data_IF_806611683788
#
_entry.id   IF_806611683788
#
_cell.length_a   1.000
_cell.length_b   1.000
_cell.length_c   1.000
_cell.angle_alpha   90.00
_cell.angle_beta   90.00
_cell.angle_gamma   90.00
#
_symmetry.space_group_name_H-M   'P 1'
#
loop_
_entity.id
_entity.type
_entity.pdbx_description
1 polymer ?
#
# COMPACT_ATOMS: atom_id res chain seq x y z
N UNK A 1 -18.39 11.81 -6.85
CA UNK A 1 -18.86 12.36 -5.32
C UNK A 1 -18.69 11.75 -4.68
N UNK A 2 -19.56 10.47 -4.44
CA UNK A 2 -19.55 9.85 -2.62
C UNK A 2 -18.44 8.58 -3.00
N UNK A 3 -17.60 8.46 -4.14
CA UNK A 3 -16.52 7.85 -3.78
C UNK A 3 -14.93 8.42 -3.70
N UNK A 4 -15.22 9.75 -3.80
CA UNK A 4 -14.11 10.33 -3.65
C UNK A 4 -14.40 11.21 -1.90
N UNK A 5 -15.39 10.86 -1.36
CA UNK A 5 -15.34 11.19 -0.25
C UNK A 5 -15.03 10.33 0.73
N UNK A 6 -15.30 8.88 0.47
CA UNK A 6 -14.59 8.03 1.35
C UNK A 6 -12.66 7.88 0.96
N UNK A 7 -12.43 8.18 0.52
CA UNK A 7 -10.96 8.69 0.21
C UNK A 7 -10.67 9.49 0.99
N UNK A 8 -11.43 11.07 1.21
CA UNK A 8 -11.08 11.86 2.29
C UNK A 8 -10.69 11.69 3.73
N UNK A 9 -11.73 10.92 4.09
CA UNK A 9 -11.65 10.47 5.49
C UNK A 9 -10.82 9.60 5.93
N UNK A 10 -10.42 8.77 5.14
CA UNK A 10 -8.77 8.00 5.07
C UNK A 10 -7.16 8.10 5.09
N UNK A 11 -7.21 9.71 4.60
CA UNK A 11 -6.12 10.53 4.41
C UNK A 11 -5.81 10.91 5.23
N UNK A 12 -4.53 11.33 6.27
CA UNK A 12 -3.85 12.65 6.95
C UNK A 12 -4.09 13.34 6.12
N UNK A 13 -4.77 14.73 6.82
CA UNK A 13 -4.51 15.73 6.17
C UNK A 13 -3.11 16.34 5.29
N UNK A 14 -1.93 15.81 5.76
CA UNK A 14 -0.93 16.54 4.62
C UNK A 14 -1.15 15.45 3.64
N UNK A 15 -1.48 14.41 3.22
CA UNK A 15 -1.49 12.89 2.36
C UNK A 15 -2.71 14.01 1.72
N UNK A 16 -3.80 14.30 2.23
CA UNK A 16 -4.99 14.98 1.94
C UNK A 16 -4.41 16.13 0.41
N UNK A 17 -3.93 17.06 0.79
CA UNK A 17 -3.04 18.21 0.38
C UNK A 17 -2.20 17.97 -0.90
N UNK A 18 -1.86 16.89 -0.65
CA UNK A 18 -0.71 16.20 -1.62
C UNK A 18 -1.58 15.54 -2.70
N UNK A 19 -2.45 14.93 -2.25
CA UNK A 19 -3.21 13.96 -3.39
C UNK A 19 -4.59 15.10 -4.04
N UNK A 20 -5.23 16.22 -3.46
CA UNK A 20 -5.58 17.34 -4.01
C UNK A 20 -4.51 18.46 -4.86
N UNK A 21 -3.56 18.52 -4.38
CA UNK A 21 -2.77 19.28 -5.33
C UNK A 21 -2.30 18.33 -6.57
N UNK A 22 -1.70 16.94 -6.36
CA UNK A 22 -1.47 16.65 -7.66
C UNK A 22 -2.68 16.38 -8.62
N UNK A 23 -3.79 16.31 -7.94
CA UNK A 23 -4.76 15.94 -9.21
C UNK A 23 -5.03 17.37 -10.05
N UNK A 24 -5.12 18.22 -9.63
CA UNK A 24 -5.48 20.12 -10.25
C UNK A 24 -4.34 20.64 -11.05
N UNK A 25 -3.28 19.35 -11.68
CA UNK A 25 -2.23 19.75 -12.80
C UNK A 25 -3.54 18.99 -14.13
N UNK A 26 -3.70 20.18 -14.82
CA UNK A 26 -4.05 20.04 -16.35
C UNK A 26 -3.73 18.60 -16.97
N UNK A 27 -2.44 18.64 -17.02
CA UNK A 27 -1.52 17.01 -17.47
C UNK A 27 -1.75 15.72 -16.73
N UNK A 28 -2.34 15.97 -15.85
CA UNK A 28 -2.86 15.09 -15.01
C UNK A 28 -3.93 14.09 -15.45
N UNK A 29 -5.09 15.28 -15.96
CA UNK A 29 -6.43 15.09 -16.12
C UNK A 29 -6.78 14.04 -17.49
N UNK A 30 -5.80 14.54 -18.08
CA UNK A 30 -5.32 14.06 -19.65
C UNK A 30 -4.65 12.67 -19.80
N UNK A 31 -3.57 12.72 -19.01
CA UNK A 31 -3.35 11.30 -18.50
C UNK A 31 -4.12 10.35 -17.91
N UNK A 32 -4.87 10.58 -17.24
CA UNK A 32 -5.54 9.74 -16.85
C UNK A 32 -7.01 9.39 -17.40
N UNK A 33 -7.48 10.03 -18.22
CA UNK A 33 -8.30 9.92 -19.24
C UNK A 33 -7.62 9.08 -20.68
N UNK A 34 -6.48 9.52 -21.00
CA UNK A 34 -5.46 8.55 -21.67
C UNK A 34 -5.55 6.96 -21.88
N UNK A 35 -5.74 6.97 -20.05
CA UNK A 35 -5.48 5.38 -20.01
C UNK A 35 -6.87 4.75 -19.71
N UNK A 36 -7.76 5.62 -19.12
CA UNK A 36 -9.21 4.94 -18.93
C UNK A 36 -9.62 4.35 -20.62
N UNK A 37 -9.39 5.36 -21.52
CA UNK A 37 -9.29 4.98 -23.27
C UNK A 37 -8.66 3.52 -23.71
N UNK A 38 -7.73 3.03 -22.60
CA UNK A 38 -6.90 2.07 -22.96
C UNK A 38 -7.70 0.80 -22.57
N UNK A 39 -7.34 -0.42 -23.60
CA UNK A 39 -8.62 -1.53 -23.52
C UNK A 39 -7.78 -2.69 -21.80
N UNK A 40 -8.60 -3.15 -21.85
CA UNK A 40 -8.24 -3.90 -20.27
C UNK A 40 -6.56 -4.91 -20.74
N UNK A 41 -5.86 -4.95 -19.28
CA UNK A 41 -5.27 -5.82 -19.28
C UNK A 41 -5.67 -6.94 -19.42
N UNK A 42 -5.04 -8.15 -20.29
CA UNK A 42 -5.08 -9.53 -19.84
C UNK A 42 -4.53 -10.10 -18.71
N UNK A 43 -5.80 -11.06 -18.12
CA UNK A 43 -5.81 -11.48 -17.02
C UNK A 43 -4.48 -12.36 -16.51
N UNK A 44 -3.76 -12.76 -17.18
CA UNK A 44 -2.15 -13.82 -17.13
C UNK A 44 -0.79 -12.60 -16.55
N UNK A 45 -1.43 -10.88 -16.99
CA UNK A 45 -0.23 -10.21 -16.53
C UNK A 45 -1.12 -9.52 -15.72
N UNK A 46 0.72 -9.15 -14.88
CA UNK A 46 0.72 -8.50 -13.54
C UNK A 46 0.59 -7.10 -13.76
N UNK A 47 -0.32 -6.94 -13.44
CA UNK A 47 -1.12 -5.45 -13.38
C UNK A 47 0.07 -4.01 -13.02
N UNK A 48 0.77 -3.98 -11.92
CA UNK A 48 1.89 -3.46 -11.67
C UNK A 48 2.85 -3.16 -12.47
N UNK A 49 3.28 -4.70 -13.30
CA UNK A 49 4.32 -4.78 -14.59
C UNK A 49 4.11 -3.90 -15.20
N UNK A 50 2.70 -3.98 -16.00
CA UNK A 50 2.14 -3.31 -17.25
C UNK A 50 2.15 -2.01 -16.42
N UNK A 51 1.24 -1.20 -16.14
CA UNK A 51 1.84 0.07 -15.30
C UNK A 51 2.74 0.43 -15.30
N UNK A 52 4.19 -0.21 -15.41
CA UNK A 52 5.10 0.23 -14.58
C UNK A 52 6.26 0.50 -16.28
N UNK A 53 5.64 -0.22 -17.27
CA UNK A 53 6.14 -0.03 -18.96
C UNK A 53 5.42 0.68 -19.82
N UNK A 54 3.78 0.67 -19.47
CA UNK A 54 2.95 1.34 -20.52
C UNK A 54 2.77 2.86 -19.59
N UNK A 55 2.28 3.28 -18.52
CA UNK A 55 1.82 4.08 -18.16
C UNK A 55 2.40 4.87 -16.69
N UNK A 56 3.82 5.08 -16.66
CA UNK A 56 4.61 5.56 -15.60
C UNK A 56 4.07 6.27 -14.78
N UNK A 57 3.81 7.37 -15.40
CA UNK A 57 2.33 8.90 -15.00
C UNK A 57 1.33 8.02 -13.24
N UNK A 58 1.12 6.77 -14.16
CA UNK A 58 0.22 6.10 -13.32
C UNK A 58 0.44 5.40 -12.31
N UNK A 59 1.36 4.58 -12.64
CA UNK A 59 1.93 3.78 -11.77
C UNK A 59 2.48 4.13 -10.30
N UNK A 60 3.31 5.50 -10.85
CA UNK A 60 3.09 5.81 -9.19
C UNK A 60 2.18 6.27 -7.84
N UNK A 61 0.88 6.51 -8.86
CA UNK A 61 -0.16 6.60 -7.96
C UNK A 61 -1.12 5.61 -8.23
N UNK A 62 -0.75 4.19 -8.72
CA UNK A 62 -1.29 2.91 -8.41
C UNK A 62 -0.15 2.50 -7.12
N UNK A 63 1.02 2.68 -7.17
CA UNK A 63 1.71 2.17 -5.97
C UNK A 63 1.13 2.75 -4.80
N UNK A 64 0.96 3.57 -4.42
CA UNK A 64 0.57 4.79 -3.50
C UNK A 64 -1.10 3.54 -2.84
N UNK A 65 -2.31 3.41 -4.28
CA UNK A 65 -2.92 3.59 -4.08
C UNK A 65 -3.41 1.82 -3.69
N UNK A 66 -3.09 1.09 -4.72
CA UNK A 66 -3.00 -0.60 -5.21
C UNK A 66 -2.43 -1.27 -4.18
N UNK A 67 -1.12 -0.91 -3.68
CA UNK A 67 -0.59 -2.03 -2.53
C UNK A 67 -1.00 -1.92 -1.45
N UNK A 68 -1.84 -0.74 -0.93
CA UNK A 68 -2.43 -0.51 0.60
C UNK A 68 -3.24 -1.85 0.58
N UNK A 69 -3.09 -2.47 1.80
CA UNK A 69 -4.21 -3.78 1.76
C UNK A 69 -5.50 -2.86 2.08
N UNK A 70 -6.34 -3.68 1.67
CA UNK A 70 -7.81 -3.24 1.64
C UNK A 70 -8.60 -3.47 3.08
N UNK A 71 -7.91 -4.16 3.73
CA UNK A 71 -8.36 -4.56 5.22
C UNK A 71 -6.97 -4.74 6.47
N UNK A 72 -7.40 -4.41 7.61
CA UNK A 72 -6.74 -4.76 8.90
C UNK A 72 -5.94 -6.00 9.07
N UNK A 73 -6.61 -6.90 8.20
CA UNK A 73 -5.99 -8.47 8.20
C UNK A 73 -4.80 -9.07 8.67
N UNK A 74 -3.98 -8.38 7.58
CA UNK A 74 -2.45 -8.36 7.58
C UNK A 74 -1.82 -8.31 9.23
N UNK A 75 -2.11 -6.77 9.03
CA UNK A 75 -1.91 -6.34 10.43
C UNK A 75 -1.93 -7.01 11.60
N UNK A 76 -3.45 -7.48 11.64
CA UNK A 76 -4.07 -8.89 12.71
C UNK A 76 -3.12 -9.65 12.64
N UNK A 77 -2.58 -10.22 11.36
CA UNK A 77 -2.26 -11.74 11.27
C UNK A 77 -0.28 -11.13 11.83
N UNK A 78 0.03 -10.00 11.76
CA UNK A 78 1.28 -9.81 12.29
C UNK A 78 1.64 -9.95 13.63
N UNK A 79 0.13 -9.12 14.13
CA UNK A 79 0.26 -9.07 15.89
C UNK A 79 -0.22 -10.79 16.22
N UNK A 80 -0.48 -11.69 15.85
CA UNK A 80 -0.58 -12.68 16.25
C UNK A 80 -0.03 -13.59 16.09
N UNK A 81 0.92 -13.47 14.74
CA UNK A 81 2.67 -13.76 14.35
C UNK A 81 3.24 -13.66 15.94
N UNK A 82 3.30 -12.42 16.28
CA UNK A 82 4.31 -11.87 17.26
C UNK A 82 3.90 -11.84 18.80
N UNK A 83 2.65 -12.69 18.78
CA UNK A 83 1.78 -13.10 20.14
C UNK A 83 2.71 -14.41 20.25
N UNK A 84 2.90 -15.01 19.56
CA UNK A 84 4.07 -16.37 19.57
C UNK A 84 5.23 -16.47 19.59
N UNK A 85 5.83 -14.88 19.45
CA UNK A 85 7.09 -14.67 20.24
C UNK A 85 7.07 -13.79 21.74
N UNK A 86 6.01 -13.34 21.93
CA UNK A 86 5.82 -12.89 22.78
C UNK A 86 5.12 -14.21 24.06
N UNK A 87 5.93 -15.18 24.07
CA UNK A 87 5.32 -16.20 24.89
C UNK A 87 5.26 -16.06 26.31
N UNK A 88 4.58 -16.75 27.36
CA UNK A 88 4.90 -16.42 28.79
C UNK A 88 6.40 -16.52 29.27
N UNK A 89 6.71 -18.24 28.51
CA UNK A 89 8.26 -18.13 28.52
C UNK A 89 9.17 -17.47 28.20
N UNK A 90 9.02 -16.57 27.40
CA UNK A 90 9.53 -15.22 27.17
C UNK A 90 9.01 -13.71 27.14
N UNK A 91 8.86 -13.76 28.42
CA UNK A 91 7.93 -12.59 28.73
C UNK A 91 8.98 -11.55 29.17
N UNK A 92 10.36 -11.60 29.53
CA UNK A 92 11.19 -10.45 29.70
C UNK A 92 11.71 -9.65 28.47
N UNK A 93 11.23 -9.80 27.50
CA UNK A 93 11.96 -9.26 26.07
C UNK A 93 11.69 -7.86 26.07
N UNK A 94 12.57 -6.52 25.98
CA UNK A 94 12.06 -5.57 26.30
C UNK A 94 10.80 -4.82 24.84
N UNK A 95 10.24 -4.12 24.79
CA UNK A 95 9.09 -3.71 23.57
C UNK A 95 10.23 -3.53 22.30
N UNK A 96 11.04 -2.77 22.30
CA UNK A 96 12.20 -2.58 21.29
C UNK A 96 12.75 -3.96 20.69
N UNK A 97 13.38 -4.87 21.25
CA UNK A 97 13.25 -6.74 21.19
C UNK A 97 12.11 -7.34 20.30
N UNK A 98 11.22 -6.81 20.73
CA UNK A 98 10.39 -7.39 20.31
C UNK A 98 10.02 -7.08 18.68
N UNK A 99 9.95 -5.44 18.81
CA UNK A 99 9.60 -5.28 17.48
C UNK A 99 11.05 -5.39 16.76
N UNK A 100 12.05 -6.04 16.57
CA UNK A 100 13.01 -5.91 16.15
C UNK A 100 12.93 -7.98 15.40
N UNK A 101 12.90 -8.48 16.68
CA UNK A 101 11.82 -9.92 16.12
C UNK A 101 11.27 -10.11 15.18
N UNK A 102 9.85 -9.20 15.50
CA UNK A 102 8.99 -9.23 14.50
C UNK A 102 8.90 -9.18 13.61
N UNK A 103 10.18 -8.00 13.30
CA UNK A 103 10.51 -7.49 11.59
C UNK A 103 11.25 -8.82 10.88
N UNK A 104 11.90 -9.47 11.70
CA UNK A 104 13.18 -10.11 11.32
C UNK A 104 12.32 -11.47 11.05
N UNK A 105 11.56 -12.14 11.71
CA UNK A 105 10.33 -13.15 11.20
C UNK A 105 9.95 -12.82 10.51
N UNK A 106 9.27 -11.57 10.19
CA UNK A 106 8.50 -11.00 8.73
C UNK A 106 9.53 -11.06 7.50
N UNK A 107 10.67 -11.01 7.34
CA UNK A 107 11.22 -10.67 6.27
C UNK A 107 12.81 -11.62 6.13
N UNK A 108 12.55 -12.43 6.55
CA UNK A 108 13.76 -13.79 7.14
C UNK A 108 14.04 -13.89 5.45
N UNK A 109 12.94 -14.28 4.58
CA UNK A 109 12.74 -14.61 3.67
C UNK A 109 13.06 -13.49 2.13
N UNK A 110 14.01 -12.34 2.76
CA UNK A 110 14.05 -11.37 1.85
C UNK A 110 15.85 -11.42 2.09
N UNK A 111 16.07 -11.85 3.60
CA UNK A 111 18.06 -11.51 3.82
C UNK A 111 18.32 -12.87 3.61
N UNK A 112 17.69 -13.88 3.79
CA UNK A 112 18.16 -15.40 2.92
C UNK A 112 18.34 -15.97 1.39
#
# INVERSE_FOLDING_TARGET
LLKLQAVHETLSYPAAILFYGSIYSVDNIILVRNFLSCPNINLLEEPIHYLKTRHPGIYLIALKYLCTPGSSVPVERLFSATGYIISERRNRLSPKNVQILSFLNKNYKLVI
#
